data_IF_611220387304
#
_entry.id   IF_611220387304
#
_cell.length_a   1.000
_cell.length_b   1.000
_cell.length_c   1.000
_cell.angle_alpha   90.00
_cell.angle_beta   90.00
_cell.angle_gamma   90.00
#
_symmetry.space_group_name_H-M   'P 1'
#
loop_
_entity.id
_entity.type
_entity.pdbx_description
1 polymer ?
#
# COMPACT_ATOMS: atom_id res chain seq x y z
N UNK A 1 1.73 -8.81 -23.81
CA UNK A 1 1.23 -8.90 -22.80
C UNK A 1 0.63 -6.95 -23.16
N UNK A 2 -0.69 -6.98 -22.53
CA UNK A 2 -1.44 -5.89 -22.43
C UNK A 2 -1.86 -5.18 -21.26
N UNK A 3 -2.38 -4.28 -21.66
CA UNK A 3 -3.02 -3.58 -20.28
C UNK A 3 -3.34 -4.01 -18.80
N UNK A 4 -4.26 -5.41 -19.43
CA UNK A 4 -5.03 -6.40 -17.90
C UNK A 4 -3.57 -7.18 -17.03
N UNK A 5 -2.67 -7.20 -17.98
CA UNK A 5 -1.40 -8.13 -17.16
C UNK A 5 -0.41 -6.90 -16.50
N UNK A 6 -0.54 -5.93 -16.79
CA UNK A 6 0.53 -5.05 -16.26
C UNK A 6 -0.70 -4.33 -14.89
N UNK A 7 -2.02 -4.48 -14.90
CA UNK A 7 -2.60 -4.18 -13.92
C UNK A 7 -2.62 -5.24 -12.90
N UNK A 8 -2.08 -6.31 -12.84
CA UNK A 8 -1.67 -7.42 -11.91
C UNK A 8 -0.64 -7.22 -11.35
N UNK A 9 0.19 -6.75 -11.48
CA UNK A 9 1.70 -6.52 -11.31
C UNK A 9 1.16 -4.96 -9.82
N UNK A 10 0.12 -4.26 -10.00
CA UNK A 10 -0.39 -3.64 -8.98
C UNK A 10 -1.03 -4.39 -7.35
N UNK A 11 0.29 -4.11 -6.51
CA UNK A 11 0.03 -5.36 -5.38
C UNK A 11 0.79 -5.93 -4.97
N UNK A 12 1.46 -7.17 -6.03
CA UNK A 12 2.26 -8.01 -5.71
C UNK A 12 3.83 -7.61 -5.59
N UNK A 13 5.35 -8.29 -5.41
CA UNK A 13 6.42 -7.95 -5.24
C UNK A 13 6.34 -7.68 -6.98
N UNK A 14 7.90 -6.76 -7.24
CA UNK A 14 8.75 -6.72 -8.36
C UNK A 14 8.88 -8.60 -9.04
N UNK A 15 9.22 -9.43 -7.86
CA UNK A 15 9.83 -10.66 -7.87
C UNK A 15 8.74 -11.81 -8.19
N UNK A 16 7.43 -11.08 -7.11
CA UNK A 16 6.00 -12.54 -7.95
C UNK A 16 5.73 -12.18 -9.02
N UNK A 17 5.40 -10.65 -9.39
CA UNK A 17 4.97 -9.93 -10.47
C UNK A 17 6.11 -11.07 -12.30
N UNK A 18 7.24 -10.42 -11.87
CA UNK A 18 8.20 -11.04 -12.73
C UNK A 18 7.75 -12.54 -12.95
N UNK A 19 8.06 -13.57 -12.04
CA UNK A 19 7.82 -14.97 -11.87
C UNK A 19 6.55 -15.77 -12.38
N UNK A 20 5.56 -14.46 -11.82
CA UNK A 20 4.03 -15.20 -11.70
C UNK A 20 3.21 -14.81 -13.10
N UNK A 21 3.86 -13.80 -13.38
CA UNK A 21 2.64 -12.83 -14.53
C UNK A 21 3.66 -12.94 -15.67
N UNK A 22 4.66 -12.29 -15.48
CA UNK A 22 5.78 -12.76 -17.22
C UNK A 22 6.36 -13.95 -17.07
N UNK A 23 6.40 -15.16 -16.14
CA UNK A 23 7.34 -16.48 -16.34
C UNK A 23 8.78 -16.11 -16.85
N UNK A 24 9.41 -15.64 -16.20
CA UNK A 24 10.75 -15.27 -16.09
C UNK A 24 11.08 -16.14 -15.09
N UNK A 25 12.38 -16.89 -15.47
CA UNK A 25 12.95 -17.96 -14.63
C UNK A 25 13.62 -17.04 -13.76
N UNK A 26 13.90 -17.55 -12.68
CA UNK A 26 14.31 -17.26 -11.39
C UNK A 26 15.27 -16.63 -11.78
N UNK A 27 16.38 -16.67 -12.17
CA UNK A 27 17.95 -16.57 -12.80
C UNK A 27 18.11 -14.94 -13.24
N UNK A 28 17.21 -14.83 -13.94
CA UNK A 28 16.92 -13.46 -14.78
C UNK A 28 16.25 -12.56 -13.92
N UNK A 29 15.21 -12.86 -12.93
CA UNK A 29 14.17 -11.68 -12.33
C UNK A 29 15.16 -11.03 -11.77
N UNK A 30 16.50 -10.94 -11.01
CA UNK A 30 16.92 -9.54 -10.39
C UNK A 30 17.58 -8.41 -11.64
N UNK A 31 17.89 -9.05 -13.04
CA UNK A 31 18.61 -8.19 -14.11
C UNK A 31 16.85 -7.39 -14.53
N UNK A 32 16.02 -8.27 -14.88
CA UNK A 32 14.56 -7.21 -14.75
C UNK A 32 14.51 -7.12 -13.85
N UNK A 33 14.39 -6.89 -12.52
CA UNK A 33 13.82 -6.01 -11.56
C UNK A 33 15.06 -4.75 -12.13
N UNK A 34 16.21 -4.83 -12.30
CA UNK A 34 17.27 -3.82 -12.68
C UNK A 34 16.53 -2.77 -13.30
N UNK A 35 16.53 -3.31 -14.48
CA UNK A 35 16.17 -2.68 -15.57
C UNK A 35 14.89 -1.44 -15.26
N UNK A 36 14.22 -2.61 -14.58
CA UNK A 36 12.61 -1.86 -14.34
C UNK A 36 13.01 -0.75 -13.33
N UNK A 37 13.72 -0.45 -12.46
CA UNK A 37 13.97 0.56 -11.52
C UNK A 37 14.71 1.73 -12.14
N UNK A 38 16.24 1.20 -13.76
CA UNK A 38 16.42 2.44 -13.98
C UNK A 38 15.39 3.68 -14.08
N UNK A 39 14.48 2.87 -15.00
CA UNK A 39 13.15 3.96 -15.92
C UNK A 39 12.52 4.53 -14.45
N UNK A 40 11.64 3.49 -13.36
CA UNK A 40 10.88 3.57 -12.12
C UNK A 40 11.08 4.71 -11.21
N UNK A 41 12.81 4.52 -11.18
CA UNK A 41 13.62 5.30 -9.92
C UNK A 41 13.58 7.13 -10.11
N UNK A 42 13.64 6.96 -11.77
CA UNK A 42 13.78 8.55 -12.30
C UNK A 42 12.35 9.00 -12.36
N UNK A 43 11.79 8.25 -13.25
CA UNK A 43 10.78 8.56 -14.04
C UNK A 43 9.46 8.40 -13.84
N UNK A 44 9.25 7.03 -13.74
CA UNK A 44 8.08 6.11 -13.83
C UNK A 44 7.30 6.24 -12.67
N UNK A 45 8.07 6.56 -10.80
CA UNK A 45 7.80 6.62 -9.96
C UNK A 45 6.65 7.85 -9.41
N UNK A 46 7.17 9.06 -10.46
CA UNK A 46 5.87 10.47 -10.26
C UNK A 46 5.38 10.49 -11.06
N UNK A 47 4.99 9.98 -12.40
CA UNK A 47 3.96 9.38 -12.84
C UNK A 47 2.70 9.11 -12.34
N UNK A 48 2.29 9.23 -11.24
CA UNK A 48 1.27 8.85 -10.42
C UNK A 48 0.27 10.22 -9.99
N UNK A 49 -0.97 9.76 -10.19
CA UNK A 49 -1.98 10.89 -10.27
C UNK A 49 -2.81 11.22 -8.57
N UNK A 50 -2.93 10.93 -7.52
CA UNK A 50 -3.73 11.39 -6.59
C UNK A 50 -4.88 11.10 -6.80
N UNK A 51 -5.99 9.84 -5.94
CA UNK A 51 -7.41 9.67 -6.09
C UNK A 51 -7.63 11.02 -5.75
N UNK A 52 -9.04 11.63 -6.13
CA UNK A 52 -10.30 12.72 -5.78
C UNK A 52 -10.13 12.68 -4.25
N UNK A 53 -10.06 13.43 -3.27
CA UNK A 53 -10.62 13.42 -2.45
C UNK A 53 -9.89 12.78 -1.00
N UNK A 54 -8.90 12.31 -1.45
CA UNK A 54 -7.49 11.22 -0.59
C UNK A 54 -7.11 12.37 0.47
N UNK A 55 -6.49 12.88 -0.05
CA UNK A 55 -5.90 13.79 0.77
C UNK A 55 -6.50 15.02 1.65
N UNK A 56 -7.92 15.32 1.05
CA UNK A 56 -8.76 15.89 1.60
C UNK A 56 -9.42 15.18 3.07
N UNK A 57 -9.50 14.11 3.27
CA UNK A 57 -9.65 12.77 3.59
C UNK A 57 -8.62 12.60 4.89
N UNK A 58 -7.59 12.57 4.61
CA UNK A 58 -6.70 12.55 5.66
C UNK A 58 -6.19 13.72 6.16
N UNK A 59 -6.56 14.76 6.01
CA UNK A 59 -6.46 16.39 6.49
C UNK A 59 -7.47 16.12 7.37
N UNK A 60 -8.77 15.44 6.58
CA UNK A 60 -10.08 15.63 8.08
C UNK A 60 -9.76 14.90 9.17
N UNK A 61 -9.06 13.33 8.82
CA UNK A 61 -8.63 12.59 9.84
C UNK A 61 -7.66 13.02 10.67
N UNK A 62 -6.74 13.42 10.30
CA UNK A 62 -5.46 13.94 11.36
C UNK A 62 -6.70 15.68 11.92
N UNK A 63 -7.25 16.23 11.67
CA UNK A 63 -8.30 17.42 12.54
C UNK A 63 -8.92 16.39 13.73
N UNK A 64 -9.33 15.80 13.74
CA UNK A 64 -10.00 14.57 14.48
C UNK A 64 -9.19 13.67 15.64
N UNK A 65 -7.44 14.30 15.45
CA UNK A 65 -6.33 13.63 16.30
C UNK A 65 -6.26 11.93 15.48
N UNK A 66 -6.65 11.58 14.50
CA UNK A 66 -5.91 10.10 13.86
C UNK A 66 -4.37 10.47 13.68
N UNK A 67 -3.80 9.03 13.98
CA UNK A 67 -2.22 8.94 13.73
C UNK A 67 -2.33 8.54 12.46
N UNK A 68 -1.92 8.89 11.10
CA UNK A 68 -1.35 8.48 9.64
C UNK A 68 -0.60 7.66 9.62
N UNK A 69 -0.38 6.52 9.28
CA UNK A 69 0.73 5.80 8.75
C UNK A 69 0.92 4.93 7.67
N UNK A 70 1.90 5.11 6.70
CA UNK A 70 1.20 4.30 5.43
C UNK A 70 2.17 3.29 5.37
N UNK A 71 1.75 1.92 5.18
CA UNK A 71 2.26 1.11 5.06
C UNK A 71 2.70 0.33 3.17
N UNK A 72 3.30 0.25 2.94
CA UNK A 72 3.30 0.17 1.24
C UNK A 72 4.40 -1.09 0.73
N UNK A 73 4.03 -1.99 -0.24
CA UNK A 73 4.73 -2.75 -0.75
C UNK A 73 5.71 -2.13 -1.48
N UNK A 74 5.85 -0.78 -2.10
CA UNK A 74 6.85 -0.12 -2.72
C UNK A 74 7.92 0.32 -1.91
N UNK A 75 8.86 0.19 -2.59
CA UNK A 75 10.20 0.90 -1.27
C UNK A 75 9.93 1.96 -1.00
N UNK A 76 10.44 1.90 0.60
CA UNK A 76 10.00 2.47 1.55
C UNK A 76 10.80 4.37 1.18
N UNK A 77 11.97 4.20 0.51
CA UNK A 77 12.54 5.17 -0.20
C UNK A 77 11.55 6.03 -1.62
N UNK A 78 11.23 5.43 -2.08
CA UNK A 78 10.30 5.54 -3.38
C UNK A 78 9.25 6.26 -2.88
N UNK A 79 8.54 5.98 -1.58
CA UNK A 79 6.94 6.39 -1.24
C UNK A 79 7.42 7.73 -0.97
N UNK A 80 8.69 7.92 0.02
CA UNK A 80 9.13 9.25 0.74
C UNK A 80 9.05 10.08 -0.55
N UNK A 81 10.08 10.01 -1.75
CA UNK A 81 9.95 10.61 -2.79
C UNK A 81 9.06 11.35 -3.81
N UNK A 82 8.15 10.25 -3.47
CA UNK A 82 6.74 10.45 -4.03
C UNK A 82 6.05 11.34 -3.49
N UNK A 83 5.65 11.37 -1.95
CA UNK A 83 5.04 12.14 -1.00
C UNK A 83 5.83 13.38 -0.91
N UNK A 84 6.97 13.69 -0.45
CA UNK A 84 7.36 14.75 -0.95
C UNK A 84 7.52 15.43 -2.00
N UNK A 85 7.67 15.19 -3.64
CA UNK A 85 7.32 15.94 -4.94
C UNK A 85 6.08 16.00 -5.15
N UNK A 86 4.87 15.37 -4.74
CA UNK A 86 3.61 16.06 -4.11
C UNK A 86 3.55 16.93 -3.35
N UNK A 87 4.14 17.09 -2.29
CA UNK A 87 3.43 17.78 -1.23
C UNK A 87 2.99 17.62 -0.59
N UNK A 88 3.01 16.09 0.10
CA UNK A 88 1.78 15.30 0.97
C UNK A 88 2.52 14.66 2.07
N UNK A 89 3.68 14.64 1.98
CA UNK A 89 5.08 13.98 2.70
C UNK A 89 4.26 14.40 4.13
N UNK A 90 4.23 15.37 4.82
CA UNK A 90 3.82 16.24 5.84
C UNK A 90 2.42 16.11 6.25
N UNK A 91 1.63 14.76 5.58
CA UNK A 91 0.52 14.41 6.40
C UNK A 91 0.35 13.16 6.82
N UNK A 92 1.30 13.08 6.81
CA UNK A 92 1.89 11.47 7.62
C UNK A 92 2.87 11.43 8.54
N UNK A 93 2.20 10.77 9.73
CA UNK A 93 3.28 10.79 10.67
C UNK A 93 4.43 9.41 11.03
N UNK A 94 4.35 8.43 9.81
CA UNK A 94 5.66 7.82 9.39
C UNK A 94 4.88 7.19 7.56
N UNK A 95 5.91 7.17 7.03
CA UNK A 95 5.89 5.87 5.97
C UNK A 95 6.82 4.92 5.98
N UNK A 96 6.50 4.16 6.10
CA UNK A 96 6.99 2.75 5.85
C UNK A 96 6.85 1.91 4.82
N UNK A 97 7.74 1.22 4.19
CA UNK A 97 7.76 0.33 3.00
C UNK A 97 8.66 -0.67 2.84
N UNK A 98 8.42 -1.76 1.53
CA UNK A 98 9.56 -2.81 1.39
C UNK A 98 11.13 -1.60 1.77
N UNK A 99 12.13 -2.62 1.64
CA UNK A 99 13.37 -2.47 1.96
C UNK A 99 13.75 -2.58 0.36
N UNK A 100 14.78 -1.77 -0.42
CA UNK A 100 15.20 -1.47 -1.51
C UNK A 100 15.79 -3.11 -2.00
N UNK A 101 16.30 -3.52 -0.79
CA UNK A 101 17.00 -5.14 -1.41
C UNK A 101 16.11 -6.19 -1.66
N UNK A 102 14.67 -5.55 -1.00
CA UNK A 102 13.89 -6.75 -1.21
C UNK A 102 14.12 -8.22 -0.88
N UNK A 103 14.59 -7.49 0.50
CA UNK A 103 15.27 -8.87 1.31
C UNK A 103 14.65 -9.01 2.49
N UNK A 104 14.23 -8.22 3.49
CA UNK A 104 13.98 -8.19 4.96
C UNK A 104 12.46 -7.56 5.14
N UNK A 105 11.50 -7.06 4.25
CA UNK A 105 10.00 -6.46 3.84
C UNK A 105 9.87 -6.45 3.13
N UNK A 106 9.66 -8.06 2.62
CA UNK A 106 9.08 -8.61 0.95
C UNK A 106 7.81 -8.77 0.69
N UNK A 107 7.21 -8.80 1.65
CA UNK A 107 5.88 -9.36 2.11
C UNK A 107 4.90 -8.37 2.59
N UNK A 108 3.51 -7.88 2.68
CA UNK A 108 2.91 -7.06 2.72
C UNK A 108 2.63 -7.10 4.97
N UNK A 109 2.61 -8.35 5.20
CA UNK A 109 2.74 -8.60 6.69
C UNK A 109 4.08 -7.89 7.33
N UNK A 110 5.30 -7.94 6.65
CA UNK A 110 6.65 -7.21 6.91
C UNK A 110 6.39 -6.07 7.40
N UNK A 111 5.98 -5.54 6.51
CA UNK A 111 5.65 -4.07 6.56
C UNK A 111 4.95 -3.49 7.15
N UNK A 112 3.84 -3.94 7.35
CA UNK A 112 2.69 -3.50 8.27
C UNK A 112 3.43 -3.71 9.68
N UNK A 113 4.35 -4.98 10.09
CA UNK A 113 4.70 -5.05 11.18
C UNK A 113 5.53 -4.17 11.24
N UNK A 114 6.68 -3.93 10.92
CA UNK A 114 7.63 -2.56 10.59
C UNK A 114 7.12 -1.68 10.88
N UNK A 115 5.81 -1.14 10.20
CA UNK A 115 5.20 0.23 11.07
C UNK A 115 4.43 0.08 12.58
N UNK A 116 4.33 -0.98 12.97
CA UNK A 116 3.61 -1.45 14.13
C UNK A 116 4.49 -1.04 15.32
N UNK A 117 5.71 -1.43 15.14
CA UNK A 117 7.09 -1.70 15.75
C UNK A 117 7.48 -0.05 15.94
N UNK A 118 7.67 0.03 14.84
CA UNK A 118 8.48 1.74 14.40
C UNK A 118 7.97 3.03 15.54
N UNK A 119 6.19 2.45 15.69
CA UNK A 119 5.05 3.20 15.91
C UNK A 119 4.70 3.12 17.60
N UNK A 120 5.36 1.95 17.97
CA UNK A 120 5.12 1.38 19.51
C UNK A 120 3.43 0.90 19.40
N UNK A 121 2.83 0.66 18.26
CA UNK A 121 1.59 0.03 17.82
C UNK A 121 1.68 -1.33 18.27
N UNK A 122 2.33 -2.07 18.51
CA UNK A 122 2.70 -3.56 18.78
C UNK A 122 1.04 -4.13 19.59
N UNK A 123 1.26 -3.57 20.65
CA UNK A 123 0.27 -3.71 22.23
C UNK A 123 -1.19 -3.00 21.91
N UNK A 124 -1.50 -2.17 20.59
CA UNK A 124 -2.46 -1.48 20.29
C UNK A 124 -3.00 -1.79 18.80
N UNK A 125 -2.88 -3.22 18.49
CA UNK A 125 -3.29 -3.41 17.10
C UNK A 125 -4.92 -3.25 16.95
N UNK A 126 -5.92 -3.07 18.19
CA UNK A 126 -7.02 -3.01 18.39
C UNK A 126 -7.90 -1.68 17.95
N UNK A 127 -6.75 -0.49 17.98
CA UNK A 127 -6.36 0.68 18.12
C UNK A 127 -6.38 0.72 16.49
N UNK A 128 -5.71 0.25 15.44
CA UNK A 128 -5.43 0.17 14.56
C UNK A 128 -6.45 -0.22 13.11
N UNK A 129 -6.36 0.66 12.33
CA UNK A 129 -7.17 -0.18 10.77
C UNK A 129 -6.49 0.05 9.85
N UNK A 130 -5.95 -0.83 9.08
CA UNK A 130 -5.51 -1.21 7.46
C UNK A 130 -6.77 -0.98 6.79
N UNK A 131 -6.85 0.20 5.88
CA UNK A 131 -6.85 1.17 4.59
C UNK A 131 -6.74 0.45 3.23
N UNK A 132 -6.74 0.02 2.68
CA UNK A 132 -6.14 -0.61 1.39
C UNK A 132 -7.03 -0.66 0.25
N UNK A 133 -6.15 -0.88 -1.03
CA UNK A 133 -7.46 -0.87 -2.43
C UNK A 133 -7.00 -1.92 -3.53
N UNK A 134 -6.40 -3.12 -2.38
CA UNK A 134 -5.90 -4.50 -3.17
C UNK A 134 -6.02 -5.57 -1.82
N UNK A 135 -6.65 -7.00 -2.01
CA UNK A 135 -6.23 -8.13 -1.56
C UNK A 135 -4.73 -8.17 -0.44
N UNK A 136 -3.89 -7.64 -1.01
CA UNK A 136 -2.81 -7.85 -0.35
C UNK A 136 -3.02 -6.80 0.83
N UNK A 137 -3.51 -5.76 0.48
CA UNK A 137 -3.35 -5.21 2.20
C UNK A 137 -4.33 -5.93 3.20
N UNK A 138 -5.63 -6.67 2.45
CA UNK A 138 -6.32 -7.02 3.56
C UNK A 138 -5.20 -8.08 4.44
N UNK A 139 -5.32 -8.84 3.10
CA UNK A 139 -4.48 -10.25 3.77
C UNK A 139 -3.14 -9.99 4.70
N UNK A 140 -2.49 -8.90 4.43
CA UNK A 140 -0.94 -8.36 5.08
C UNK A 140 -1.75 -8.13 6.39
N UNK A 141 -2.70 -7.21 6.64
CA UNK A 141 -3.42 -6.71 7.79
C UNK A 141 -3.85 -7.77 8.93
N UNK A 142 -4.57 -8.87 8.15
CA UNK A 142 -5.45 -10.16 9.15
C UNK A 142 -4.34 -10.87 9.56
N UNK A 143 -3.18 -11.10 8.78
CA UNK A 143 -2.23 -11.86 9.09
C UNK A 143 -0.80 -11.23 10.22
N UNK A 144 -1.30 -9.53 10.33
CA UNK A 144 -0.81 -8.58 11.18
C UNK A 144 -1.24 -8.44 12.80
N UNK A 145 -2.19 -9.09 12.54
CA UNK A 145 -3.99 -9.26 13.44
C UNK A 145 -4.30 -7.68 13.57
N UNK A 146 -4.15 -7.13 12.83
CA UNK A 146 -5.33 -5.79 12.16
C UNK A 146 -6.75 -5.86 11.71
N UNK A 147 -7.73 -5.05 12.05
CA UNK A 147 -8.57 -5.35 11.05
C UNK A 147 -8.52 -4.65 9.95
N UNK A 148 -9.36 -4.39 8.79
CA UNK A 148 -9.20 -4.25 7.36
C UNK A 148 -10.34 -3.91 6.25
N UNK A 149 -9.63 -2.66 5.86
CA UNK A 149 -10.91 -1.92 5.10
C UNK A 149 -10.62 -1.76 3.63
N UNK A 150 -11.11 -2.52 2.87
CA UNK A 150 -10.82 -2.08 1.12
C UNK A 150 -11.60 -1.10 1.26
N UNK A 151 -11.40 -0.36 0.36
CA UNK A 151 -11.63 0.75 -0.65
C UNK A 151 -11.62 0.60 -2.23
N UNK A 152 -13.25 0.99 -2.90
CA UNK A 152 -13.77 0.44 -3.97
C UNK A 152 -13.35 1.98 -4.81
N UNK A 153 -12.42 2.71 -4.66
CA UNK A 153 -12.07 4.00 -5.46
C UNK A 153 -10.12 3.74 -5.85
N UNK A 154 -9.92 2.23 -5.55
CA UNK A 154 -8.04 2.06 -5.98
C UNK A 154 -8.63 0.53 -7.35
N UNK A 155 -7.37 -0.06 -7.04
CA UNK A 155 -7.57 -1.37 -8.20
C UNK A 155 -8.23 -2.48 -8.09
N UNK A 156 -8.79 -2.84 -7.03
CA UNK A 156 -8.91 -3.71 -6.41
C UNK A 156 -10.72 -3.50 -6.33
N UNK A 157 -11.54 -4.66 -6.16
CA UNK A 157 -13.15 -4.18 -6.38
C UNK A 157 -13.81 -5.18 -5.48
N UNK A 158 -15.03 -4.92 -4.95
CA UNK A 158 -15.89 -5.77 -3.84
C UNK A 158 -15.22 -7.12 -4.19
N UNK A 159 -15.62 -8.11 -5.44
CA UNK A 159 -15.41 -9.62 -4.88
C UNK A 159 -14.07 -10.10 -4.54
N UNK A 160 -12.75 -9.29 -4.89
CA UNK A 160 -11.89 -9.54 -4.65
C UNK A 160 -11.59 -8.64 -2.74
N UNK A 161 -11.90 -7.50 -2.44
CA UNK A 161 -12.22 -7.85 -1.10
C UNK A 161 -12.82 -8.74 -0.24
N UNK A 162 -14.21 -9.29 -1.05
CA UNK A 162 -15.04 -10.32 0.25
C UNK A 162 -14.46 -11.46 -0.16
N UNK A 163 -13.41 -12.11 -0.99
CA UNK A 163 -12.76 -13.00 -1.10
C UNK A 163 -11.71 -12.94 -0.06
N UNK A 164 -11.10 -11.73 0.24
CA UNK A 164 -9.74 -11.52 1.21
C UNK A 164 -10.48 -11.20 2.20
N UNK A 165 -11.89 -11.43 2.51
CA UNK A 165 -12.41 -11.45 3.98
C UNK A 165 -12.45 -10.05 4.41
N UNK A 166 -12.11 -8.88 4.27
CA UNK A 166 -11.99 -7.37 4.20
C UNK A 166 -13.08 -7.23 5.26
N UNK A 167 -12.58 -6.76 6.42
CA UNK A 167 -14.04 -6.81 7.62
C UNK A 167 -14.85 -5.53 7.46
N UNK A 168 -14.62 -4.55 6.38
CA UNK A 168 -15.33 -3.38 5.82
C UNK A 168 -14.69 -3.39 4.63
N UNK A 169 -15.84 -2.59 3.15
CA UNK A 169 -15.71 -2.65 2.15
C UNK A 169 -16.41 -0.94 2.09
N UNK A 170 -15.77 0.22 1.62
CA UNK A 170 -16.33 1.34 1.59
C UNK A 170 -16.05 1.61 -0.11
N UNK A 171 -17.00 2.87 -0.49
CA UNK A 171 -16.84 3.05 -1.95
C UNK A 171 -16.40 4.76 -2.25
N UNK A 172 -16.31 5.65 -1.06
CA UNK A 172 -16.09 6.98 -1.20
C UNK A 172 -15.09 7.22 -0.09
N UNK A 173 -13.92 8.71 -0.14
CA UNK A 173 -13.53 9.31 0.50
C UNK A 173 -14.20 9.55 2.02
N UNK A 174 -15.99 10.01 1.37
CA UNK A 174 -16.62 10.52 2.59
C UNK A 174 -17.16 9.75 3.81
N UNK A 175 -17.39 8.55 2.91
CA UNK A 175 -17.85 6.70 3.60
C UNK A 175 -17.22 6.99 4.68
N UNK A 176 -15.20 6.56 4.57
CA UNK A 176 -14.51 6.34 5.08
C UNK A 176 -14.34 8.06 6.45
N UNK A 177 -14.50 8.85 6.25
CA UNK A 177 -14.35 9.64 6.88
C UNK A 177 -15.36 9.52 8.38
N UNK A 178 -16.86 9.42 7.20
CA UNK A 178 -18.06 9.11 8.49
C UNK A 178 -17.73 7.73 9.28
N UNK A 179 -17.38 6.51 8.44
CA UNK A 179 -17.31 5.63 9.13
C UNK A 179 -16.50 5.76 10.48
N UNK A 180 -14.89 6.27 10.21
CA UNK A 180 -14.25 6.85 11.58
C UNK A 180 -14.73 7.40 12.26
N UNK A 181 -15.48 9.03 12.10
CA UNK A 181 -16.02 9.67 12.62
C UNK A 181 -16.83 9.13 14.15
N UNK A 182 -17.67 8.76 13.79
CA UNK A 182 -18.74 7.91 14.56
C UNK A 182 -18.05 6.88 15.73
#
# INVERSE_FOLDING_TARGET
YGEAEFKKMIGPSLKESFTTIFHLPESEVPQAINVYREYYSTVGMFDCIPYNGVFELIEKLRTKGFKILVATSKPELYAKQILERKGFLHLFDFVGGADLSEQKRCEKIDVVNYVLKENNLVKKKNECLMIGDRKYDINGAHAAGLKALGILWGFGNREEFEEANADFILETPEQVFKFLSN
#
